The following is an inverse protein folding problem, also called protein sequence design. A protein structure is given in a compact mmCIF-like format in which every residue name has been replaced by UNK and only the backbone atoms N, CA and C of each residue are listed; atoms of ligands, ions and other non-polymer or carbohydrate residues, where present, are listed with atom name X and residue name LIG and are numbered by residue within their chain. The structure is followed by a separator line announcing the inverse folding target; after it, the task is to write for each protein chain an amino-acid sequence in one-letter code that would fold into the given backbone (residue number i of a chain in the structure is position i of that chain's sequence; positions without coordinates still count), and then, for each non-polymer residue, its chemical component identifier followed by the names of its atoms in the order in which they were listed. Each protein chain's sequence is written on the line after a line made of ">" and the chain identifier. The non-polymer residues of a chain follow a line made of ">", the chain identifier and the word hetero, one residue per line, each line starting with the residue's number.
data_IF_081300912204
#
_entry.id   IF_081300912204
#
_cell.length_a   1.000
_cell.length_b   1.000
_cell.length_c   1.000
_cell.angle_alpha   90.00
_cell.angle_beta   90.00
_cell.angle_gamma   90.00
#
_symmetry.space_group_name_H-M   'P 1'
#
loop_
_entity.id
_entity.type
_entity.pdbx_description
1 polymer ?
#
# COMPACT_ATOMS: atom_id res chain seq x y z
N UNK A 1 -55.18 20.38 5.25
CA UNK A 1 -53.72 21.25 5.63
C UNK A 1 -52.62 19.66 5.10
N UNK A 2 -51.88 20.68 4.39
CA UNK A 2 -50.31 19.73 3.59
C UNK A 2 -49.68 19.39 5.03
N UNK A 3 -49.14 17.83 5.01
CA UNK A 3 -48.21 17.24 5.74
C UNK A 3 -47.07 17.90 5.18
N UNK A 4 -45.94 18.49 5.19
CA UNK A 4 -44.55 18.21 4.91
C UNK A 4 -44.09 16.84 5.64
N UNK A 5 -43.59 16.87 4.46
CA UNK A 5 -42.75 15.26 4.54
C UNK A 5 -41.08 15.65 4.72
N UNK A 6 -40.93 15.62 6.12
CA UNK A 6 -39.31 15.57 5.91
C UNK A 6 -38.19 14.93 5.78
N UNK A 7 -38.08 14.85 4.41
CA UNK A 7 -37.23 13.95 3.96
C UNK A 7 -35.77 14.74 5.25
N UNK A 8 -35.52 13.57 6.15
CA UNK A 8 -34.00 14.22 6.44
C UNK A 8 -33.00 13.34 6.18
N UNK A 9 -32.20 13.77 5.01
CA UNK A 9 -31.27 13.13 4.29
C UNK A 9 -30.22 12.85 5.13
N UNK A 10 -30.05 11.94 5.92
CA UNK A 10 -28.85 11.05 6.55
C UNK A 10 -27.47 11.57 5.31
N UNK A 11 -27.01 12.77 6.02
CA UNK A 11 -25.15 13.02 5.74
C UNK A 11 -24.44 11.77 6.63
N UNK A 12 -24.42 10.57 5.88
CA UNK A 12 -23.74 10.17 6.79
C UNK A 12 -22.12 10.22 6.52
N UNK A 13 -21.23 10.85 7.01
CA UNK A 13 -20.01 10.85 7.01
C UNK A 13 -19.26 9.89 6.16
N UNK A 14 -18.83 9.86 5.02
CA UNK A 14 -17.76 8.89 4.48
C UNK A 14 -16.31 8.83 5.63
N UNK A 15 -16.45 8.71 6.60
CA UNK A 15 -15.10 8.43 7.46
C UNK A 15 -14.55 7.38 6.61
N UNK A 16 -13.29 8.35 6.19
CA UNK A 16 -12.01 7.73 5.27
C UNK A 16 -11.15 6.64 6.45
N UNK A 17 -11.44 5.32 5.93
CA UNK A 17 -10.90 4.27 7.11
C UNK A 17 -9.35 4.66 6.40
N UNK A 18 -8.50 3.90 7.27
CA UNK A 18 -7.11 3.94 7.34
C UNK A 18 -6.89 2.87 5.93
N UNK A 19 -5.95 3.53 5.11
CA UNK A 19 -5.72 3.12 3.78
C UNK A 19 -4.61 3.33 3.35
N UNK A 20 -3.41 1.85 2.76
CA UNK A 20 -2.24 2.04 2.21
C UNK A 20 -2.37 2.30 0.83
N UNK A 21 -0.97 2.57 0.51
CA UNK A 21 -0.84 3.68 -0.51
C UNK A 21 0.43 2.45 -0.94
N UNK A 22 0.51 1.55 -1.34
CA UNK A 22 1.52 0.91 -1.91
C UNK A 22 1.74 0.52 -3.57
N UNK A 23 2.41 -0.18 -3.66
CA UNK A 23 2.99 -0.45 -5.38
C UNK A 23 2.45 -2.08 -5.16
N UNK A 24 1.75 -2.43 -6.00
CA UNK A 24 1.61 -3.91 -6.31
C UNK A 24 2.38 -4.96 -6.48
N UNK A 25 3.90 -4.00 -7.12
CA UNK A 25 5.14 -5.39 -7.38
C UNK A 25 6.41 -4.55 -6.72
N UNK A 26 6.93 -5.21 -5.41
CA UNK A 26 8.37 -4.87 -4.93
C UNK A 26 9.32 -5.74 -4.97
N UNK A 27 10.57 -5.00 -5.71
CA UNK A 27 11.52 -6.02 -6.04
C UNK A 27 12.21 -6.69 -4.71
N UNK A 28 12.73 -7.49 -4.22
CA UNK A 28 13.16 -8.18 -3.04
C UNK A 28 14.35 -7.67 -2.91
N UNK A 29 14.41 -6.73 -1.12
CA UNK A 29 15.85 -6.14 -0.57
C UNK A 29 15.70 -4.95 -1.24
N UNK A 30 14.48 -3.91 -2.05
CA UNK A 30 14.57 -2.80 -2.67
C UNK A 30 14.11 -2.03 -1.49
N UNK A 31 14.73 -0.60 -1.37
CA UNK A 31 14.26 0.28 -0.75
C UNK A 31 12.74 0.96 -1.29
N UNK A 32 11.56 1.23 -0.51
CA UNK A 32 9.69 0.50 -0.25
C UNK A 32 9.24 2.25 0.61
N UNK A 33 8.95 3.00 -0.47
CA UNK A 33 7.96 3.83 0.44
C UNK A 33 6.49 3.69 0.47
N UNK A 34 5.98 3.12 2.01
CA UNK A 34 4.74 2.79 2.14
C UNK A 34 4.17 3.69 2.53
N UNK A 35 3.11 4.38 2.20
CA UNK A 35 2.08 5.71 2.13
C UNK A 35 0.52 5.01 2.94
N UNK A 36 0.37 5.89 3.56
CA UNK A 36 -1.19 5.80 4.08
C UNK A 36 -2.17 6.86 4.04
N UNK A 37 -3.63 6.95 4.08
CA UNK A 37 -4.33 7.42 4.55
C UNK A 37 -4.88 7.17 5.98
N UNK A 38 -4.72 8.45 6.89
CA UNK A 38 -5.30 8.28 8.55
C UNK A 38 -6.58 9.15 8.45
N UNK A 39 -7.31 8.90 9.54
CA UNK A 39 -8.62 10.11 10.63
C UNK A 39 -7.97 10.16 11.69
N UNK A 40 -8.66 11.13 12.54
CA UNK A 40 -8.32 11.33 13.82
C UNK A 40 -8.78 10.06 14.97
N UNK A 41 -9.55 9.47 14.18
CA UNK A 41 -10.49 8.23 15.33
C UNK A 41 -8.93 6.79 14.76
N UNK A 42 -8.17 6.90 14.01
CA UNK A 42 -6.90 5.46 13.45
C UNK A 42 -6.70 6.06 15.34
N UNK A 43 -5.75 4.91 15.29
CA UNK A 43 -4.43 4.78 16.27
C UNK A 43 -3.61 5.87 15.95
N UNK A 44 -2.69 6.45 17.09
CA UNK A 44 -2.08 7.32 17.26
C UNK A 44 -0.64 6.59 16.73
N UNK A 45 -0.25 5.74 16.76
CA UNK A 45 0.83 4.79 16.83
C UNK A 45 0.51 3.41 16.29
N UNK A 46 0.95 2.64 15.33
CA UNK A 46 1.14 1.48 14.90
C UNK A 46 2.60 0.47 14.63
N UNK A 47 2.00 -1.32 14.14
CA UNK A 47 3.15 -1.30 13.91
C UNK A 47 2.82 -1.80 12.32
N UNK A 48 3.96 -2.31 11.73
CA UNK A 48 3.83 -2.47 10.03
C UNK A 48 4.61 -3.56 9.66
N UNK A 49 3.81 -4.64 9.19
CA UNK A 49 4.26 -6.20 8.78
C UNK A 49 4.07 -6.44 7.66
N UNK A 50 4.54 -7.26 7.07
CA UNK A 50 4.44 -7.88 5.56
C UNK A 50 4.33 -9.09 6.10
N UNK A 51 2.92 -9.67 5.48
CA UNK A 51 2.78 -11.45 5.84
C UNK A 51 2.48 -12.23 4.10
N UNK A 52 3.19 -13.22 4.25
CA UNK A 52 3.48 -13.58 3.06
C UNK A 52 2.04 -15.05 3.67
N UNK A 53 0.97 -15.07 2.63
CA UNK A 53 -0.14 -15.68 2.99
C UNK A 53 0.19 -17.25 2.34
N UNK A 54 1.12 -17.60 1.79
CA UNK A 54 1.52 -18.99 2.17
C UNK A 54 2.99 -19.25 1.30
N UNK A 55 3.54 -19.72 2.26
CA UNK A 55 3.41 -20.52 3.45
C UNK A 55 3.13 -19.65 4.77
N UNK A 56 2.74 -18.87 5.09
CA UNK A 56 2.64 -18.26 6.29
C UNK A 56 3.46 -17.84 7.36
N UNK A 57 4.13 -17.02 6.51
CA UNK A 57 5.30 -16.23 7.30
C UNK A 57 5.25 -14.86 7.37
N UNK A 58 5.75 -14.03 8.19
CA UNK A 58 5.72 -12.98 8.81
C UNK A 58 6.78 -12.43 8.62
N UNK A 59 6.90 -10.94 8.48
CA UNK A 59 8.14 -10.03 8.67
C UNK A 59 7.26 -8.70 9.35
N UNK A 60 8.19 -8.63 10.45
CA UNK A 60 8.00 -7.53 11.02
C UNK A 60 8.87 -6.14 10.04
N UNK A 61 8.48 -4.89 9.58
CA UNK A 61 9.17 -3.90 8.83
C UNK A 61 9.31 -3.23 10.11
N UNK A 62 8.11 -2.35 10.70
CA UNK A 62 8.23 -1.37 11.80
C UNK A 62 7.76 -0.90 12.90
N UNK A 63 7.69 -0.70 13.77
CA UNK A 63 6.99 -0.57 15.54
C UNK A 63 7.08 0.48 15.85
N UNK A 64 6.01 0.99 16.24
CA UNK A 64 5.62 2.08 17.27
C UNK A 64 5.71 3.80 15.44
N UNK A 65 4.80 3.21 14.52
CA UNK A 65 5.02 4.51 13.16
C UNK A 65 4.03 5.15 13.64
N UNK A 66 4.30 6.66 14.44
CA UNK A 66 3.18 7.73 14.30
C UNK A 66 2.58 8.08 13.34
N UNK A 67 1.47 7.31 13.18
CA UNK A 67 -0.16 7.59 12.00
C UNK A 67 0.06 8.89 11.57
N UNK A 68 0.44 10.30 12.09
CA UNK A 68 0.54 11.27 11.53
C UNK A 68 1.30 11.39 10.22
N UNK A 69 2.28 10.30 10.53
CA UNK A 69 3.48 10.98 9.32
C UNK A 69 2.93 10.42 7.82
N UNK A 70 1.81 9.76 7.73
CA UNK A 70 1.25 9.59 6.60
C UNK A 70 2.03 8.43 5.13
N UNK A 71 3.58 8.52 5.66
CA UNK A 71 4.28 7.45 5.41
C UNK A 71 5.64 7.09 5.88
N UNK A 72 6.41 6.11 5.42
CA UNK A 72 7.28 6.00 5.59
C UNK A 72 8.70 4.80 4.31
N UNK A 73 9.93 5.37 4.86
CA UNK A 73 10.74 4.49 3.47
C UNK A 73 11.11 3.97 4.37
N UNK A 74 11.67 2.45 4.11
CA UNK A 74 12.19 1.71 4.42
C UNK A 74 12.72 0.21 3.75
N UNK A 75 13.95 -0.32 3.61
CA UNK A 75 14.61 -1.19 3.21
C UNK A 75 13.79 -3.33 3.04
N UNK A 76 13.26 -3.74 2.41
CA UNK A 76 12.60 -4.58 2.73
C UNK A 76 13.32 -5.65 2.81
N UNK A 77 12.85 -6.34 4.01
CA UNK A 77 13.43 -7.70 4.08
C UNK A 77 13.84 -8.88 2.68
N UNK A 78 14.87 -9.79 2.67
CA UNK A 78 14.82 -10.55 2.05
C UNK A 78 14.05 -11.70 2.23
N UNK A 79 12.78 -11.39 1.74
CA UNK A 79 11.55 -12.59 1.28
C UNK A 79 11.40 -12.86 0.07
N UNK A 80 11.07 -14.41 0.20
CA UNK A 80 10.52 -15.47 -0.99
C UNK A 80 9.96 -14.75 -2.15
N UNK A 81 10.85 -14.80 -3.22
CA UNK A 81 10.49 -14.36 -4.42
C UNK A 81 8.52 -15.61 -4.54
N UNK A 82 7.63 -14.43 -4.76
CA UNK A 82 6.39 -15.06 -4.98
C UNK A 82 4.87 -13.88 -4.77
N UNK A 83 4.01 -14.37 -5.01
CA UNK A 83 2.18 -13.78 -5.11
C UNK A 83 1.96 -13.56 -3.71
N UNK A 84 0.67 -13.27 -3.36
CA UNK A 84 0.19 -13.10 -1.90
C UNK A 84 0.85 -12.66 -0.43
N UNK A 85 1.48 -11.54 -0.87
CA UNK A 85 1.79 -10.69 0.10
C UNK A 85 1.07 -10.04 0.52
N UNK A 86 0.79 -9.25 1.79
CA UNK A 86 0.04 -8.00 2.54
C UNK A 86 0.93 -7.84 2.96
N UNK A 87 0.51 -6.28 3.16
CA UNK A 87 0.92 -5.48 4.47
C UNK A 87 -0.26 -5.57 5.36
N UNK A 88 0.14 -5.45 6.50
CA UNK A 88 -0.74 -5.47 8.05
C UNK A 88 -0.20 -3.94 8.83
N UNK A 89 -1.19 -3.17 9.28
CA UNK A 89 -1.37 -2.30 10.22
C UNK A 89 -1.98 -3.09 11.85
N UNK A 90 -0.70 -3.44 12.75
CA UNK A 90 -1.59 -3.86 13.99
C UNK A 90 -1.33 -2.56 14.91
N UNK A 91 -1.87 -2.61 16.63
CA UNK A 91 -1.86 -1.26 17.15
C UNK A 91 -0.60 -2.11 18.37
N UNK A 92 0.10 -1.27 18.83
CA UNK A 92 1.73 -1.53 19.36
C UNK A 92 1.68 -2.30 20.22
N UNK A 93 0.52 -2.06 21.04
CA UNK A 93 -0.23 -2.90 22.28
C UNK A 93 -0.62 -4.23 22.27
N UNK A 94 -1.47 -4.85 21.23
CA UNK A 94 -1.61 -5.95 20.62
C UNK A 94 -1.29 -6.46 19.05
N UNK A 95 -0.41 -6.88 19.07
CA UNK A 95 0.01 -7.52 17.52
C UNK A 95 -1.00 -8.66 17.00
N UNK A 96 -1.99 -8.64 17.98
CA UNK A 96 -3.14 -9.70 16.81
C UNK A 96 -4.38 -8.72 17.10
N UNK A 97 -4.58 -7.09 16.91
CA UNK A 97 -5.48 -6.23 17.14
C UNK A 97 -5.04 -5.82 15.65
N UNK A 98 -5.66 -6.16 14.10
CA UNK A 98 -5.55 -5.64 12.99
C UNK A 98 -6.42 -4.58 12.71
N UNK A 99 -5.64 -3.93 12.48
CA UNK A 99 -6.31 -2.54 12.11
C UNK A 99 -6.60 -2.32 10.48
N UNK A 100 -5.60 -2.46 9.70
CA UNK A 100 -5.46 -2.07 8.19
C UNK A 100 -5.07 -3.88 7.89
N UNK A 101 -5.64 -3.88 6.55
CA UNK A 101 -4.47 -4.80 5.34
C UNK A 101 -5.03 -3.87 3.90
N UNK A 102 -3.24 -3.73 3.22
CA UNK A 102 -2.93 -3.78 2.35
C UNK A 102 -2.76 -5.01 1.47
N UNK A 103 -4.22 -5.31 0.05
CA UNK A 103 -3.89 -6.29 -0.59
C UNK A 103 -2.75 -7.10 -1.59
N UNK A 104 -2.93 -7.76 -2.11
CA UNK A 104 -1.88 -9.07 -3.06
C UNK A 104 -1.20 -8.20 -3.55
N UNK A 105 0.34 -8.06 -2.90
CA UNK A 105 1.85 -7.59 -3.35
C UNK A 105 2.06 -9.39 -3.97
N UNK A 106 3.11 -8.78 -5.26
CA UNK A 106 3.84 -9.21 -5.75
C UNK A 106 5.49 -8.93 -5.59
N UNK A 107 6.39 -9.77 -4.38
CA UNK A 107 7.65 -9.82 -4.34
C UNK A 107 8.33 -10.69 -5.43
N UNK A 108 9.27 -9.93 -6.07
CA UNK A 108 9.97 -10.80 -7.00
C UNK A 108 11.22 -9.84 -7.84
N UNK A 109 12.15 -10.20 -8.55
CA UNK A 109 12.81 -9.80 -9.48
C UNK A 109 12.22 -8.36 -9.84
N UNK A 110 12.74 -7.39 -9.31
CA UNK A 110 12.13 -5.91 -10.06
C UNK A 110 12.30 -6.16 -11.79
N UNK A 111 11.03 -6.24 -11.84
CA UNK A 111 10.42 -5.79 -13.33
C UNK A 111 11.18 -4.86 -13.52
N UNK A 112 12.20 -5.25 -14.58
CA UNK A 112 13.03 -4.51 -15.25
C UNK A 112 12.04 -3.10 -16.33
N UNK A 113 11.93 -2.30 -16.36
CA UNK A 113 11.14 -1.69 -16.87
C UNK A 113 11.38 -2.02 -18.16
N UNK A 114 10.06 -2.20 -18.71
CA UNK A 114 10.01 -2.55 -20.42
C UNK A 114 10.79 -1.43 -20.83
N UNK A 115 11.89 -0.98 -20.84
CA UNK A 115 12.28 -0.20 -21.92
C UNK A 115 11.16 -0.34 -23.26
N UNK A 116 10.81 0.81 -23.59
CA UNK A 116 9.63 1.18 -24.88
C UNK A 116 11.30 2.11 -25.30
N UNK A 117 12.09 0.82 -26.13
CA UNK A 117 13.34 0.88 -27.08
C UNK A 117 12.42 1.32 -28.09
N UNK A 118 12.36 3.32 -28.26
CA UNK A 118 11.91 3.58 -29.27
C UNK A 118 13.10 3.46 -30.56
N UNK A 119 12.18 2.03 -31.23
CA UNK A 119 13.06 2.23 -32.94
C UNK A 119 12.46 3.51 -33.03
N UNK A 120 13.48 4.50 -33.39
CA UNK A 120 13.59 5.69 -34.06
C UNK A 120 14.19 4.85 -35.71
N UNK A 121 13.57 4.59 -36.45
CA UNK A 121 14.03 4.10 -37.76
C UNK A 121 14.12 5.21 -38.58
N UNK A 122 15.20 5.64 -38.76
CA UNK A 122 15.35 7.17 -39.48
C UNK A 122 15.56 6.70 -40.93
N UNK A 123 14.65 7.14 -41.54
CA UNK A 123 15.03 6.66 -43.34
C UNK A 123 16.01 7.78 -43.63
N UNK A 124 17.13 6.97 -44.72
CA UNK A 124 17.53 7.66 -45.41
C UNK A 124 16.74 7.94 -46.84
N UNK A 125 16.52 9.54 -46.75
CA UNK A 125 15.70 10.51 -47.56
C UNK A 125 17.05 11.05 -48.88
N UNK A 126 18.01 10.29 -49.68
CA UNK A 126 18.57 10.61 -50.53
C UNK A 126 17.46 11.73 -51.91
N UNK A 127 18.15 12.67 -52.14
CA UNK A 127 18.31 13.67 -53.50
C UNK A 127 17.89 14.72 -53.26
N UNK A 128 18.08 15.66 -53.81
CA UNK A 128 18.19 15.67 -55.34
C UNK A 128 19.52 15.38 -56.03
#
# INVERSE_FOLDING_TARGET
>A
MLFAISLLAAITPLVASFGFIVPNHIPTGSELTIGWSFTPADPPVFSLFLVNLFPSQTFVLARNIDTTTGQITLTLPLAPVGDMYIFEAVRPDDDSDLFATAGTIHIGPGSSSLTKTGTSTALPTSQP
#
